data_IF_338525251002
#
_entry.id   IF_338525251002
#
_cell.length_a   1.000
_cell.length_b   1.000
_cell.length_c   1.000
_cell.angle_alpha   90.00
_cell.angle_beta   90.00
_cell.angle_gamma   90.00
#
_symmetry.space_group_name_H-M   'P 1'
#
loop_
_entity.id
_entity.type
_entity.pdbx_description
1 polymer ?
#
# COMPACT_ATOMS: atom_id res chain seq x y z
N UNK A 1 -8.35 -9.45 7.96
CA UNK A 1 -8.41 -8.35 7.14
C UNK A 1 -7.16 -7.30 6.64
N UNK A 2 -7.11 -7.32 5.67
CA UNK A 2 -6.07 -7.09 5.01
C UNK A 2 -5.95 -5.47 5.01
N UNK A 3 -4.83 -5.12 5.75
CA UNK A 3 -4.82 -3.62 6.08
C UNK A 3 -4.42 -3.63 4.66
N UNK A 4 -5.58 -2.77 3.60
CA UNK A 4 -4.73 -2.05 2.66
C UNK A 4 -3.78 -0.93 2.71
N UNK A 5 -2.75 -0.84 2.78
CA UNK A 5 -1.59 -0.18 2.49
C UNK A 5 -1.56 0.08 1.10
N UNK A 6 -2.20 0.42 0.48
CA UNK A 6 -2.16 1.05 -1.54
C UNK A 6 -1.98 2.73 -1.46
N UNK A 7 -2.11 3.50 -0.48
CA UNK A 7 -2.17 4.76 -0.46
C UNK A 7 -0.82 6.28 -1.04
N UNK A 8 0.26 5.12 -0.99
CA UNK A 8 1.29 6.10 -0.98
C UNK A 8 2.03 5.78 -2.42
N UNK A 9 1.67 4.85 -3.61
CA UNK A 9 2.34 4.45 -4.55
C UNK A 9 1.38 5.45 -5.85
N UNK A 10 0.73 5.73 -5.74
CA UNK A 10 -0.61 5.97 -6.56
C UNK A 10 -0.38 7.47 -7.19
N UNK A 11 -0.06 7.87 -6.66
CA UNK A 11 0.45 9.35 -6.29
C UNK A 11 1.37 9.87 -7.10
N UNK A 12 2.43 9.20 -7.33
CA UNK A 12 3.94 9.53 -8.08
C UNK A 12 3.55 9.19 -9.74
N UNK A 13 2.67 8.28 -10.13
CA UNK A 13 2.62 7.26 -11.33
C UNK A 13 1.64 8.37 -12.30
N UNK A 14 0.86 9.24 -11.52
CA UNK A 14 -0.66 9.43 -12.26
C UNK A 14 0.17 10.84 -12.82
N UNK A 15 1.16 11.45 -12.91
CA UNK A 15 1.35 12.37 -13.90
C UNK A 15 2.49 12.45 -14.92
N UNK A 16 2.32 11.54 -15.55
CA UNK A 16 3.62 11.63 -16.64
C UNK A 16 3.25 10.53 -17.85
N UNK A 17 1.93 10.74 -19.10
CA UNK A 17 2.32 10.76 -19.95
C UNK A 17 3.14 11.82 -21.22
N UNK A 18 4.24 11.76 -20.92
CA UNK A 18 4.84 11.89 -22.00
C UNK A 18 6.75 11.17 -22.61
N UNK A 19 6.19 11.47 -23.93
CA UNK A 19 7.58 10.94 -24.70
C UNK A 19 8.76 10.44 -24.33
N UNK A 20 8.96 8.89 -24.59
CA UNK A 20 10.55 8.41 -25.14
C UNK A 20 10.72 9.60 -25.97
N UNK A 21 11.57 9.81 -25.23
CA UNK A 21 12.78 10.63 -26.62
C UNK A 21 14.45 9.37 -26.62
N UNK A 22 13.71 8.29 -27.67
CA UNK A 22 14.72 7.70 -28.98
C UNK A 22 16.18 8.71 -28.42
N UNK A 23 17.25 8.05 -28.25
CA UNK A 23 18.52 8.79 -28.74
C UNK A 23 18.69 9.05 -30.05
N UNK A 24 18.31 10.26 -30.72
CA UNK A 24 19.07 10.51 -31.90
C UNK A 24 19.08 11.78 -31.94
N UNK A 25 20.59 12.28 -31.62
CA UNK A 25 21.45 13.26 -32.25
C UNK A 25 21.12 14.59 -31.53
N UNK A 26 21.87 14.88 -31.24
CA UNK A 26 22.00 16.32 -30.99
C UNK A 26 22.61 17.20 -32.24
N UNK A 27 21.40 17.97 -32.83
CA UNK A 27 21.64 18.46 -33.91
C UNK A 27 20.25 20.12 -33.68
N UNK A 28 20.61 21.08 -33.19
CA UNK A 28 19.34 21.97 -33.53
C UNK A 28 19.01 22.17 -35.25
N UNK A 29 18.24 21.30 -35.71
CA UNK A 29 17.46 20.87 -36.66
C UNK A 29 15.84 21.97 -36.49
N UNK A 30 15.87 22.58 -36.63
CA UNK A 30 14.50 23.06 -37.23
C UNK A 30 13.59 22.69 -38.22
N UNK A 31 13.45 21.01 -38.22
CA UNK A 31 12.68 20.12 -39.10
C UNK A 31 11.02 20.36 -38.56
N UNK A 32 9.79 19.99 -39.44
CA UNK A 32 8.74 20.04 -39.39
C UNK A 32 8.57 18.44 -38.53
N UNK A 33 7.93 18.64 -37.75
CA UNK A 33 6.87 16.92 -37.33
C UNK A 33 6.33 16.52 -37.92
N UNK A 34 5.14 17.07 -38.45
CA UNK A 34 4.37 16.74 -39.17
C UNK A 34 4.03 17.67 -41.08
N UNK A 35 3.26 17.02 -41.07
CA UNK A 35 2.85 17.43 -42.92
C UNK A 35 0.70 16.87 -42.62
N UNK A 36 0.52 18.20 -42.97
CA UNK A 36 -1.44 17.64 -42.93
C UNK A 36 -1.42 18.52 -44.59
N UNK A 37 -2.02 17.78 -45.14
CA UNK A 37 -2.63 18.70 -46.59
C UNK A 37 -1.49 19.60 -47.26
N UNK A 38 -0.52 19.34 -46.78
CA UNK A 38 0.69 20.47 -47.32
C UNK A 38 1.19 21.30 -46.31
N UNK A 39 0.46 21.41 -45.32
CA UNK A 39 1.04 22.64 -44.39
C UNK A 39 1.72 21.81 -43.18
N UNK A 40 2.67 22.69 -42.69
CA UNK A 40 3.76 21.87 -42.17
C UNK A 40 3.09 22.40 -40.24
N UNK A 41 3.90 21.46 -39.65
CA UNK A 41 3.58 21.43 -37.85
C UNK A 41 5.06 22.04 -37.57
N UNK A 42 5.95 22.59 -37.62
CA UNK A 42 7.28 23.38 -37.27
C UNK A 42 7.53 22.41 -36.39
N UNK A 43 9.23 22.22 -35.48
CA UNK A 43 9.49 21.40 -35.04
C UNK A 43 9.52 22.54 -33.36
N UNK A 44 9.39 23.82 -33.55
CA UNK A 44 9.43 25.22 -32.92
C UNK A 44 8.13 25.32 -32.01
N UNK A 45 7.13 24.94 -32.97
CA UNK A 45 5.68 25.39 -32.92
C UNK A 45 5.42 24.67 -31.82
N UNK A 46 5.59 23.08 -31.95
CA UNK A 46 5.08 22.07 -31.46
C UNK A 46 5.86 22.15 -30.29
N UNK A 47 6.96 22.16 -30.02
CA UNK A 47 7.87 22.65 -28.81
C UNK A 47 7.82 23.64 -27.60
N UNK A 48 6.99 24.64 -28.84
CA UNK A 48 6.71 26.00 -27.44
C UNK A 48 5.43 25.75 -27.20
N UNK A 49 4.77 25.19 -27.80
CA UNK A 49 3.31 24.54 -27.39
C UNK A 49 3.23 23.32 -26.23
N UNK A 50 4.27 22.60 -25.89
CA UNK A 50 4.34 21.35 -25.30
C UNK A 50 5.13 22.46 -23.97
N UNK A 51 6.00 23.08 -24.23
CA UNK A 51 6.67 24.23 -23.00
C UNK A 51 5.72 25.10 -22.39
N UNK A 52 4.93 26.02 -23.03
CA UNK A 52 4.14 26.52 -22.46
C UNK A 52 2.41 25.80 -21.64
N UNK A 53 2.55 23.67 -22.42
CA UNK A 53 1.71 23.36 -21.48
C UNK A 53 1.52 23.17 -19.72
N UNK A 54 0.40 22.82 -19.24
CA UNK A 54 0.55 22.18 -17.52
C UNK A 54 1.44 20.93 -17.50
N UNK A 55 1.51 19.95 -18.32
CA UNK A 55 2.09 19.02 -19.01
C UNK A 55 3.88 19.12 -18.94
N UNK A 56 4.29 19.91 -19.63
CA UNK A 56 5.39 20.65 -19.70
C UNK A 56 6.06 20.98 -18.83
N UNK A 57 5.23 22.05 -18.38
CA UNK A 57 6.06 22.93 -16.75
C UNK A 57 5.91 21.34 -15.83
N UNK A 58 5.13 20.80 -15.85
CA UNK A 58 5.22 19.71 -14.84
C UNK A 58 6.25 18.72 -15.13
N UNK A 59 6.73 18.37 -16.03
CA UNK A 59 7.59 17.29 -16.46
C UNK A 59 9.35 18.71 -15.97
N UNK A 60 9.46 19.75 -16.92
CA UNK A 60 10.38 20.67 -16.20
C UNK A 60 10.51 21.07 -14.79
N UNK A 61 9.34 21.07 -14.14
CA UNK A 61 9.50 20.99 -12.81
C UNK A 61 9.95 19.19 -12.15
N UNK A 62 9.71 18.26 -12.53
CA UNK A 62 10.39 16.95 -12.08
C UNK A 62 11.65 16.81 -12.13
N UNK A 63 12.06 17.53 -13.60
CA UNK A 63 13.34 17.58 -13.91
C UNK A 63 14.29 18.43 -12.68
N UNK A 64 14.08 19.33 -12.61
CA UNK A 64 14.63 20.65 -11.98
C UNK A 64 14.36 19.48 -10.36
N UNK A 65 13.21 18.65 -10.11
CA UNK A 65 13.42 18.10 -8.32
C UNK A 65 14.40 16.74 -8.41
N UNK A 66 14.52 16.14 -9.46
CA UNK A 66 15.75 15.11 -9.90
C UNK A 66 16.98 15.51 -9.57
N UNK A 67 17.56 16.65 -10.35
CA UNK A 67 18.60 17.18 -10.93
C UNK A 67 19.17 17.51 -9.33
N UNK A 68 17.99 17.96 -8.30
CA UNK A 68 18.23 18.84 -7.16
C UNK A 68 18.64 17.91 -6.03
N UNK A 69 17.99 16.44 -6.19
CA UNK A 69 18.07 14.97 -5.23
C UNK A 69 19.53 14.57 -5.47
N UNK A 70 19.82 14.46 -7.15
CA UNK A 70 20.95 13.79 -7.55
C UNK A 70 22.34 14.65 -6.77
N UNK A 71 22.26 16.04 -7.14
CA UNK A 71 22.73 16.90 -6.51
C UNK A 71 23.44 16.82 -4.77
N UNK A 72 22.36 16.65 -4.14
CA UNK A 72 22.11 16.59 -2.85
C UNK A 72 22.67 14.76 -2.56
N UNK A 73 22.40 13.72 -3.23
CA UNK A 73 23.09 12.77 -2.89
C UNK A 73 25.13 12.65 -3.20
N UNK A 74 24.90 13.49 -4.08
CA UNK A 74 26.71 13.78 -4.76
C UNK A 74 27.05 14.33 -3.36
N UNK A 75 26.49 15.22 -2.86
CA UNK A 75 27.08 16.20 -1.87
C UNK A 75 27.21 15.84 -0.74
N UNK A 76 26.61 14.76 -0.40
CA UNK A 76 25.82 13.92 0.94
C UNK A 76 26.99 12.63 0.91
N UNK A 77 27.67 12.29 -0.33
CA UNK A 77 27.75 10.70 -0.19
C UNK A 77 26.78 10.01 0.09
N UNK A 78 25.71 10.13 -0.61
CA UNK A 78 24.57 9.05 -0.66
C UNK A 78 24.96 8.34 -1.93
N UNK A 79 25.42 6.94 -1.81
CA UNK A 79 25.08 6.09 -2.89
C UNK A 79 23.82 4.98 -2.47
N UNK A 80 23.53 4.70 -3.78
CA UNK A 80 21.86 3.92 -4.24
C UNK A 80 22.77 2.57 -4.90
N UNK A 81 22.62 1.44 -4.49
CA UNK A 81 23.38 0.37 -5.73
C UNK A 81 22.54 -0.21 -6.30
N UNK A 82 22.57 -0.42 -7.85
CA UNK A 82 21.83 -1.06 -8.63
C UNK A 82 20.80 -1.98 -8.10
N UNK A 83 21.62 -3.29 -7.21
CA UNK A 83 21.23 -4.21 -6.42
C UNK A 83 19.62 -3.34 -5.30
N UNK A 84 19.87 -2.18 -5.02
CA UNK A 84 19.00 -2.12 -4.04
C UNK A 84 17.63 -1.22 -4.83
N UNK A 85 18.44 -0.69 -6.03
CA UNK A 85 17.05 0.03 -7.21
C UNK A 85 16.12 -1.35 -7.43
N UNK A 86 17.08 -2.71 -7.79
CA UNK A 86 16.57 -3.81 -8.54
C UNK A 86 15.19 -4.10 -7.42
N UNK A 87 15.85 -4.31 -5.95
CA UNK A 87 14.88 -5.20 -5.17
C UNK A 87 13.93 -3.89 -4.90
N UNK A 88 13.88 -2.89 -5.22
CA UNK A 88 12.38 -1.97 -4.84
C UNK A 88 11.67 -2.19 -5.97
N UNK A 89 11.59 -2.20 -7.15
CA UNK A 89 11.22 -2.63 -8.54
C UNK A 89 10.73 -4.04 -8.29
N UNK A 90 11.41 -4.64 -7.61
CA UNK A 90 11.17 -6.59 -7.47
C UNK A 90 9.77 -6.53 -6.60
N UNK A 91 10.03 -5.50 -5.45
CA UNK A 91 9.30 -5.31 -4.48
C UNK A 91 7.69 -4.77 -4.66
N UNK A 92 8.27 -3.96 -5.30
CA UNK A 92 6.54 -3.01 -6.50
C UNK A 92 5.88 -3.83 -7.41
N UNK A 93 6.82 -5.05 -8.03
CA UNK A 93 6.32 -5.43 -9.23
C UNK A 93 5.63 -6.68 -8.79
N UNK A 94 5.81 -7.60 -7.43
CA UNK A 94 5.36 -8.60 -6.55
C UNK A 94 3.89 -8.18 -5.94
N UNK A 95 3.18 -6.73 -6.27
CA UNK A 95 2.10 -6.34 -5.88
C UNK A 95 1.05 -6.14 -6.89
N UNK A 96 1.60 -6.74 -7.83
CA UNK A 96 0.57 -6.73 -8.85
C UNK A 96 0.53 -8.08 -9.67
N UNK A 97 -0.56 -8.06 -10.35
CA UNK A 97 -0.82 -9.44 -10.83
C UNK A 97 0.59 -9.64 -12.40
N UNK A 98 0.40 -10.56 -12.71
CA UNK A 98 2.04 -10.99 -13.69
C UNK A 98 1.01 -10.38 -14.95
N UNK A 99 1.80 -9.07 -15.97
CA UNK A 99 1.86 -8.26 -16.74
C UNK A 99 1.36 -7.06 -16.57
N UNK A 100 0.70 -7.09 -15.25
CA UNK A 100 -0.33 -5.61 -15.11
C UNK A 100 0.71 -4.71 -14.91
N UNK A 101 2.15 -4.98 -14.01
CA UNK A 101 2.84 -3.65 -13.61
C UNK A 101 3.36 -3.04 -15.18
N UNK A 102 3.95 -4.05 -16.44
CA UNK A 102 4.42 -3.80 -17.38
C UNK A 102 3.25 -3.13 -18.29
N UNK A 103 2.25 -3.53 -18.28
CA UNK A 103 0.79 -2.71 -18.95
C UNK A 103 0.64 -1.38 -18.52
N UNK A 104 1.00 -1.23 -17.18
CA UNK A 104 1.18 0.57 -16.34
C UNK A 104 1.96 0.92 -16.73
N UNK A 105 3.34 0.55 -17.23
CA UNK A 105 4.75 1.36 -17.97
C UNK A 105 4.56 2.02 -18.77
N UNK A 106 3.80 0.89 -19.79
CA UNK A 106 3.29 0.77 -21.72
C UNK A 106 2.13 2.46 -21.95
N UNK A 107 1.14 1.84 -20.22
CA UNK A 107 -0.11 3.15 -20.67
C UNK A 107 -0.10 4.46 -20.11
N UNK A 108 1.75 4.79 -19.41
CA UNK A 108 2.51 6.23 -19.14
C UNK A 108 3.43 6.51 -19.82
N UNK A 109 3.70 5.61 -21.22
CA UNK A 109 4.64 5.38 -21.83
C UNK A 109 6.21 5.28 -20.88
N UNK A 110 6.60 4.75 -20.11
CA UNK A 110 7.69 5.06 -18.97
C UNK A 110 8.71 3.65 -19.29
N UNK A 111 10.11 3.69 -19.65
CA UNK A 111 11.21 2.89 -19.98
C UNK A 111 11.04 2.51 -18.75
N UNK A 112 12.13 1.05 -18.54
CA UNK A 112 12.85 0.78 -17.54
C UNK A 112 13.42 1.44 -16.49
N UNK A 113 14.27 1.78 -17.35
CA UNK A 113 15.29 3.06 -17.25
C UNK A 113 14.46 4.49 -16.66
N UNK A 114 13.82 4.87 -17.04
CA UNK A 114 12.99 5.63 -16.08
C UNK A 114 11.99 5.61 -14.56
N UNK A 115 11.84 3.97 -14.85
CA UNK A 115 11.29 3.64 -13.60
C UNK A 115 12.55 3.50 -12.25
N UNK A 116 14.05 2.71 -12.82
CA UNK A 116 15.03 2.57 -11.91
C UNK A 116 15.81 4.18 -11.92
N UNK A 117 15.63 5.32 -12.72
CA UNK A 117 16.27 6.38 -11.92
C UNK A 117 14.69 6.68 -11.03
N UNK A 118 13.84 7.11 -11.15
CA UNK A 118 12.57 7.18 -10.47
C UNK A 118 12.88 6.54 -9.04
N UNK A 119 13.24 5.14 -8.89
CA UNK A 119 13.24 4.46 -7.99
C UNK A 119 14.48 4.61 -7.09
N UNK A 120 15.99 4.87 -7.56
CA UNK A 120 16.86 5.44 -7.43
C UNK A 120 16.63 7.03 -6.74
N UNK A 121 16.09 7.91 -7.18
CA UNK A 121 16.28 9.05 -6.79
C UNK A 121 14.87 8.75 -5.23
N UNK A 122 13.96 8.21 -5.21
CA UNK A 122 13.28 7.58 -3.96
C UNK A 122 13.97 7.25 -2.59
N UNK A 123 14.84 6.24 -3.30
CA UNK A 123 15.44 5.67 -2.24
C UNK A 123 17.09 6.72 -1.76
N UNK A 124 17.09 7.64 -2.37
CA UNK A 124 18.01 8.56 -2.20
C UNK A 124 17.11 9.62 -1.02
N UNK A 125 15.97 10.29 -1.57
CA UNK A 125 15.41 10.98 -0.44
C UNK A 125 14.76 9.99 0.81
N UNK A 126 14.80 8.87 0.78
CA UNK A 126 14.32 7.68 1.92
C UNK A 126 15.59 8.16 2.91
N UNK A 127 16.48 7.83 2.03
CA UNK A 127 17.94 7.46 2.88
C UNK A 127 18.34 8.48 3.32
N UNK A 128 18.08 9.59 2.81
CA UNK A 128 18.46 11.36 3.54
C UNK A 128 17.30 11.54 4.50
N UNK A 129 15.90 11.23 4.43
CA UNK A 129 14.85 11.50 5.55
C UNK A 129 15.55 10.75 7.15
N UNK A 130 15.25 9.72 6.46
CA UNK A 130 15.54 8.34 7.80
C UNK A 130 17.06 9.02 8.83
N UNK A 131 18.10 9.45 8.10
CA UNK A 131 19.18 9.86 8.84
C UNK A 131 18.81 10.69 10.52
N UNK A 132 17.60 11.62 9.53
CA UNK A 132 17.26 12.70 11.12
C UNK A 132 15.95 11.83 11.85
N UNK A 133 15.49 10.77 11.11
CA UNK A 133 14.23 9.76 11.99
C UNK A 133 14.44 9.31 13.00
N UNK A 134 14.29 9.72 14.32
CA UNK A 134 14.01 8.84 15.78
C UNK A 134 12.78 8.58 16.27
N UNK A 135 13.17 7.40 16.27
CA UNK A 135 11.92 6.90 17.23
C UNK A 135 12.33 6.33 18.64
N UNK A 136 11.92 6.69 19.83
CA UNK A 136 12.17 6.95 21.34
C UNK A 136 11.11 5.71 21.35
N UNK A 137 11.58 5.12 22.89
CA UNK A 137 10.38 3.73 23.32
C UNK A 137 9.20 4.86 23.80
N UNK A 138 9.52 5.93 24.26
CA UNK A 138 8.39 6.68 24.87
C UNK A 138 7.19 7.26 23.48
N UNK A 139 8.00 7.49 22.22
CA UNK A 139 6.92 7.85 21.19
C UNK A 139 6.03 6.19 20.82
N UNK A 140 6.96 5.21 21.28
CA UNK A 140 6.75 3.33 20.83
C UNK A 140 5.13 3.51 21.96
N UNK A 141 5.63 3.56 23.24
CA UNK A 141 4.56 3.87 24.11
C UNK A 141 3.43 4.68 24.21
N UNK A 142 3.53 5.73 23.81
CA UNK A 142 2.81 6.80 23.35
C UNK A 142 1.85 6.61 22.34
N UNK A 143 1.97 5.86 21.51
CA UNK A 143 1.50 5.44 20.26
C UNK A 143 0.41 4.20 20.67
N UNK A 144 1.42 3.16 20.94
CA UNK A 144 0.15 1.87 22.03
C UNK A 144 -0.77 2.54 22.48
N UNK A 145 -0.30 3.24 23.86
CA UNK A 145 -1.68 4.05 24.52
C UNK A 145 -2.65 4.71 23.80
N UNK A 146 -2.72 5.05 23.11
CA UNK A 146 -3.81 5.68 21.88
C UNK A 146 -4.14 4.76 21.29
N UNK A 147 -3.80 3.51 20.86
CA UNK A 147 -3.54 2.83 19.35
C UNK A 147 -4.17 1.55 20.26
N UNK A 148 -4.41 1.11 21.48
CA UNK A 148 -4.89 -0.25 22.07
C UNK A 148 -5.83 -0.66 21.14
N UNK A 149 -7.82 0.05 20.32
CA UNK A 149 -8.33 -0.55 19.50
C UNK A 149 -8.07 -1.28 18.39
N UNK A 150 -6.70 -0.91 17.61
CA UNK A 150 -6.08 -1.11 16.74
C UNK A 150 -5.32 -2.14 16.35
N UNK A 151 -4.46 -2.15 17.98
CA UNK A 151 -3.11 -3.19 17.78
C UNK A 151 -3.91 -4.59 18.26
N UNK A 152 -4.87 -4.45 19.17
CA UNK A 152 -4.97 -5.77 19.99
C UNK A 152 -5.42 -6.31 18.76
N UNK A 153 -5.66 -7.81 18.86
CA UNK A 153 -5.71 -8.65 18.30
C UNK A 153 -7.38 -9.43 19.02
N UNK A 154 -8.69 -9.46 18.54
CA UNK A 154 -9.43 -10.12 19.00
C UNK A 154 -9.18 -12.01 19.09
N UNK A 155 -9.73 -12.47 19.67
CA UNK A 155 -10.04 -13.88 19.44
C UNK A 155 -10.50 -14.40 18.17
N UNK A 156 -10.00 -15.60 17.49
CA UNK A 156 -10.59 -15.73 16.02
C UNK A 156 -10.14 -17.21 16.01
N UNK A 157 -11.72 -17.66 15.32
CA UNK A 157 -11.77 -19.49 15.32
C UNK A 157 -11.87 -19.16 13.67
N UNK A 158 -11.02 -20.37 13.05
CA UNK A 158 -11.27 -20.95 11.77
C UNK A 158 -12.44 -22.35 11.97
N UNK A 159 -13.13 -22.38 11.30
CA UNK A 159 -13.89 -23.74 11.37
C UNK A 159 -14.62 -23.61 10.15
N UNK A 160 -15.19 -24.96 10.02
CA UNK A 160 -16.18 -25.99 9.01
C UNK A 160 -17.68 -25.85 9.10
N UNK A 161 -18.26 -25.90 8.44
CA UNK A 161 -19.41 -26.33 8.80
C UNK A 161 -20.54 -26.99 7.72
N UNK A 162 -21.78 -27.27 8.35
CA UNK A 162 -22.20 -28.17 7.54
C UNK A 162 -23.86 -27.66 7.96
N UNK A 163 -24.61 -26.82 7.35
CA UNK A 163 -25.83 -26.27 7.80
C UNK A 163 -27.01 -27.27 7.19
N UNK A 164 -27.72 -27.91 7.59
CA UNK A 164 -29.52 -28.57 7.29
C UNK A 164 -30.68 -28.24 7.69
N UNK A 165 -31.89 -28.07 7.55
CA UNK A 165 -32.90 -27.80 7.69
C UNK A 165 -33.42 -28.27 9.22
N UNK A 166 -33.17 -29.28 9.22
CA UNK A 166 -33.67 -30.18 10.72
C UNK A 166 -32.95 -30.85 11.20
N UNK A 167 -33.54 -30.98 12.87
CA UNK A 167 -32.32 -32.15 13.89
C UNK A 167 -31.95 -33.52 13.51
N UNK A 168 -32.73 -34.13 12.63
CA UNK A 168 -32.70 -35.00 12.58
C UNK A 168 -32.05 -35.61 11.46
N UNK A 169 -32.09 -35.07 9.86
CA UNK A 169 -30.70 -34.86 9.16
C UNK A 169 -29.48 -34.20 9.51
N UNK A 170 -29.48 -33.60 10.89
CA UNK A 170 -28.13 -32.73 11.32
C UNK A 170 -27.41 -34.13 12.38
N UNK A 171 -28.23 -34.53 13.12
CA UNK A 171 -27.79 -35.65 13.30
C UNK A 171 -27.30 -37.59 13.07
N UNK A 172 -27.77 -37.68 11.93
CA UNK A 172 -27.39 -38.44 11.30
C UNK A 172 -26.02 -38.03 10.57
N UNK A 173 -25.70 -36.77 9.91
CA UNK A 173 -24.58 -36.20 9.26
C UNK A 173 -23.58 -36.15 10.07
N UNK A 174 -23.57 -35.68 11.61
CA UNK A 174 -22.67 -35.74 12.83
C UNK A 174 -22.23 -37.55 13.29
N UNK A 175 -23.09 -38.61 13.21
CA UNK A 175 -23.65 -39.99 13.24
C UNK A 175 -22.18 -40.40 12.23
N UNK A 176 -22.41 -39.97 10.93
CA UNK A 176 -21.90 -40.20 9.87
C UNK A 176 -20.26 -39.62 10.15
N UNK A 177 -19.69 -38.31 10.16
CA UNK A 177 -18.52 -37.60 11.02
C UNK A 177 -18.17 -38.64 11.69
N UNK A 178 -18.63 -39.11 13.14
CA UNK A 178 -18.08 -39.50 14.04
C UNK A 178 -17.71 -41.29 13.19
N UNK A 179 -18.37 -41.58 12.50
CA UNK A 179 -18.22 -42.59 11.90
C UNK A 179 -17.08 -42.69 11.02
N UNK A 180 -16.21 -41.27 10.90
CA UNK A 180 -14.95 -41.32 10.16
C UNK A 180 -14.94 -41.00 8.18
N UNK A 181 -16.75 -40.63 8.08
CA UNK A 181 -17.07 -40.05 6.81
C UNK A 181 -16.27 -38.16 6.99
N UNK A 182 -15.61 -38.08 5.44
CA UNK A 182 -15.10 -36.67 5.21
C UNK A 182 -16.21 -35.56 5.26
N UNK A 183 -15.28 -34.98 5.88
CA UNK A 183 -16.53 -33.51 6.44
C UNK A 183 -16.70 -33.29 5.06
N UNK A 184 -15.94 -32.71 3.92
CA UNK A 184 -16.21 -32.21 2.43
C UNK A 184 -17.28 -32.86 1.61
N UNK A 185 -17.26 -34.17 1.74
CA UNK A 185 -18.41 -34.84 0.84
C UNK A 185 -19.31 -34.29 1.10
N UNK A 186 -19.75 -34.75 2.97
CA UNK A 186 -21.05 -34.49 3.08
C UNK A 186 -21.64 -33.18 3.74
N UNK A 187 -20.58 -31.90 3.81
CA UNK A 187 -20.71 -31.05 3.29
C UNK A 187 -21.52 -30.27 2.06
N UNK A 188 -20.63 -31.19 0.84
CA UNK A 188 -21.35 -31.02 -0.43
C UNK A 188 -22.82 -32.06 -0.77
N UNK A 189 -23.04 -33.33 0.05
CA UNK A 189 -23.98 -33.65 -0.03
C UNK A 189 -25.47 -32.91 0.53
N UNK A 190 -25.38 -32.64 2.16
CA UNK A 190 -26.06 -32.26 2.95
C UNK A 190 -26.53 -30.64 3.11
N UNK A 191 -24.83 -29.81 2.96
CA UNK A 191 -25.64 -28.46 3.49
C UNK A 191 -26.34 -27.83 2.33
N UNK A 192 -26.80 -27.05 3.03
CA UNK A 192 -27.62 -25.79 2.74
C UNK A 192 -27.16 -24.45 2.50
N UNK A 193 -26.16 -24.08 2.89
CA UNK A 193 -25.42 -23.03 3.28
C UNK A 193 -24.48 -22.64 1.84
N UNK A 194 -25.28 -21.38 0.57
CA UNK A 194 -24.55 -21.59 -0.72
C UNK A 194 -23.22 -21.09 -0.38
N UNK A 195 -22.94 -20.30 0.77
CA UNK A 195 -21.31 -19.86 0.46
C UNK A 195 -20.57 -21.13 0.92
N UNK A 196 -20.01 -21.66 1.48
CA UNK A 196 -19.11 -22.57 2.48
C UNK A 196 -19.22 -24.07 1.21
N UNK A 197 -20.99 -24.40 1.36
CA UNK A 197 -20.92 -25.84 0.49
C UNK A 197 -20.20 -26.50 -0.58
N UNK A 198 -19.89 -25.49 -1.71
CA UNK A 198 -18.95 -25.69 -2.18
C UNK A 198 -17.60 -26.39 -2.10
N UNK A 199 -17.16 -25.60 -0.82
CA UNK A 199 -16.03 -25.42 -0.21
C UNK A 199 -15.56 -26.09 0.92
N UNK A 200 -16.32 -27.13 0.59
CA UNK A 200 -16.47 -28.33 2.34
C UNK A 200 -17.14 -27.58 3.26
N UNK A 201 -17.63 -26.82 3.61
CA UNK A 201 -18.01 -26.16 4.43
C UNK A 201 -17.18 -25.13 5.22
N UNK A 202 -16.03 -24.82 4.46
CA UNK A 202 -15.27 -23.82 5.16
C UNK A 202 -16.02 -22.44 4.97
N UNK A 203 -15.35 -21.91 6.11
CA UNK A 203 -15.64 -20.58 6.52
C UNK A 203 -14.50 -19.76 6.61
N UNK A 204 -13.43 -19.88 6.95
CA UNK A 204 -12.43 -19.24 7.13
C UNK A 204 -12.23 -18.86 8.33
N UNK A 205 -10.76 -17.86 9.30
CA UNK A 205 -10.87 -17.03 9.97
C UNK A 205 -12.22 -15.94 10.52
N UNK A 206 -12.90 -15.91 11.57
CA UNK A 206 -13.98 -15.58 12.17
C UNK A 206 -13.51 -14.76 13.70
N UNK A 207 -14.20 -13.66 14.01
CA UNK A 207 -13.88 -13.35 15.66
C UNK A 207 -15.65 -13.14 16.09
N UNK A 208 -15.51 -12.83 17.08
CA UNK A 208 -16.70 -12.62 18.02
C UNK A 208 -17.50 -11.55 17.11
N UNK A 209 -19.33 -11.80 17.10
CA UNK A 209 -19.94 -10.93 16.38
C UNK A 209 -20.20 -10.77 15.13
N UNK A 210 -19.27 -12.01 14.51
CA UNK A 210 -19.54 -12.19 12.60
C UNK A 210 -20.51 -13.25 12.44
N UNK A 211 -20.66 -14.13 13.59
CA UNK A 211 -21.53 -15.35 13.56
C UNK A 211 -22.80 -15.33 14.28
N UNK A 212 -23.80 -16.00 13.56
CA UNK A 212 -25.09 -15.98 14.61
C UNK A 212 -24.84 -16.28 16.16
N UNK A 213 -24.99 -15.77 17.04
CA UNK A 213 -24.61 -16.10 18.57
C UNK A 213 -25.28 -17.57 18.84
N UNK A 214 -25.83 -18.30 18.72
CA UNK A 214 -25.71 -19.97 18.85
C UNK A 214 -24.53 -20.31 17.93
N UNK A 215 -24.21 -20.12 16.56
CA UNK A 215 -23.04 -20.67 16.27
C UNK A 215 -21.90 -20.36 16.83
N UNK A 216 -21.56 -19.01 17.21
CA UNK A 216 -20.66 -18.43 17.73
C UNK A 216 -20.10 -19.05 19.03
N UNK A 217 -21.33 -19.14 19.59
CA UNK A 217 -21.10 -19.65 21.26
C UNK A 217 -20.54 -21.34 21.04
N UNK A 218 -20.52 -21.72 20.38
CA UNK A 218 -20.31 -23.63 20.23
C UNK A 218 -18.92 -23.08 19.62
N UNK A 219 -18.80 -22.90 18.42
CA UNK A 219 -17.39 -22.73 17.59
C UNK A 219 -16.56 -21.89 18.95
N UNK A 220 -16.70 -20.75 19.53
CA UNK A 220 -15.70 -20.63 20.27
C UNK A 220 -15.42 -21.24 21.70
N UNK A 221 -16.56 -22.23 21.94
CA UNK A 221 -16.10 -22.96 23.19
C UNK A 221 -15.43 -24.83 22.80
N UNK A 222 -15.59 -24.97 21.47
CA UNK A 222 -15.72 -26.07 20.88
C UNK A 222 -14.51 -26.71 20.90
N UNK A 223 -13.39 -28.00 21.56
CA UNK A 223 -12.59 -28.00 20.90
C UNK A 223 -11.57 -28.72 19.33
N UNK A 224 -10.41 -28.28 19.10
CA UNK A 224 -9.98 -28.45 17.89
C UNK A 224 -10.13 -29.95 17.60
N UNK A 225 -10.50 -29.84 16.25
CA UNK A 225 -10.97 -31.08 15.10
C UNK A 225 -11.94 -32.36 15.94
N UNK A 226 -12.87 -31.70 16.34
CA UNK A 226 -13.79 -32.37 17.36
C UNK A 226 -15.12 -31.74 16.59
N UNK A 227 -15.93 -32.76 16.20
CA UNK A 227 -17.18 -32.55 15.48
C UNK A 227 -18.42 -32.49 16.76
N UNK A 228 -18.78 -31.11 16.94
CA UNK A 228 -20.22 -30.82 17.85
C UNK A 228 -20.95 -31.35 17.62
N UNK A 229 -22.14 -30.94 18.70
CA UNK A 229 -23.15 -31.59 18.70
C UNK A 229 -24.18 -30.94 17.89
N UNK A 230 -25.42 -30.79 16.93
CA UNK A 230 -25.94 -29.70 15.90
C UNK A 230 -26.71 -28.78 16.75
N UNK A 231 -26.22 -27.56 16.11
CA UNK A 231 -26.37 -26.49 17.01
C UNK A 231 -27.31 -25.76 15.89
N UNK A 232 -28.46 -25.19 17.03
CA UNK A 232 -29.74 -24.72 16.27
C UNK A 232 -29.65 -23.45 15.68
N UNK A 233 -30.18 -22.23 14.92
CA UNK A 233 -30.19 -21.17 14.91
C UNK A 233 -31.59 -20.68 13.93
N UNK A 234 -31.35 -19.25 13.40
CA UNK A 234 -32.46 -19.24 12.49
C UNK A 234 -32.37 -20.00 11.59
N UNK A 235 -31.47 -20.39 10.77
CA UNK A 235 -31.37 -20.49 9.58
C UNK A 235 -31.79 -22.45 9.40
N UNK A 236 -31.85 -22.96 10.77
CA UNK A 236 -31.47 -24.21 10.23
C UNK A 236 -30.66 -24.72 11.71
N UNK A 237 -29.72 -26.20 11.50
CA UNK A 237 -29.09 -26.92 12.44
C UNK A 237 -27.64 -26.81 11.79
N UNK A 238 -26.80 -26.66 12.28
CA UNK A 238 -25.23 -26.43 12.51
C UNK A 238 -24.49 -27.63 12.87
N UNK A 239 -23.68 -28.42 11.87
CA UNK A 239 -22.57 -29.21 12.63
C UNK A 239 -21.10 -28.25 12.41
N UNK A 240 -20.61 -28.29 13.10
CA UNK A 240 -19.41 -27.38 13.57
C UNK A 240 -18.00 -28.09 13.62
N UNK A 241 -17.04 -28.22 13.20
CA UNK A 241 -15.95 -28.46 13.08
C UNK A 241 -14.68 -27.20 13.46
N UNK A 242 -14.36 -27.34 14.77
CA UNK A 242 -13.36 -25.96 14.88
C UNK A 242 -11.85 -27.12 14.62
N UNK A 243 -10.89 -25.84 13.64
CA UNK A 243 -9.42 -26.65 12.62
C UNK A 243 -8.61 -25.29 13.53
N UNK A 244 -8.85 -24.02 13.75
CA UNK A 244 -7.84 -24.07 14.47
C UNK A 244 -8.39 -22.32 15.42
N UNK A 245 -7.46 -21.79 16.33
CA UNK A 245 -7.65 -20.73 17.04
C UNK A 245 -6.87 -19.70 17.34
N UNK A 246 -7.00 -18.83 17.31
CA UNK A 246 -6.27 -17.34 17.58
C UNK A 246 -6.50 -16.67 18.80
N UNK A 247 -5.52 -17.36 19.64
CA UNK A 247 -6.29 -16.25 20.79
C UNK A 247 -5.93 -14.99 20.77
N UNK A 248 -6.63 -13.86 21.66
CA UNK A 248 -7.30 -12.50 21.33
C UNK A 248 -5.62 -12.45 22.11
N UNK A 249 -4.84 -11.01 21.58
CA UNK A 249 -3.43 -10.69 21.96
C UNK A 249 -3.86 -9.03 22.25
N UNK A 250 -3.53 -9.26 22.85
CA UNK A 250 -3.39 -7.21 23.61
C UNK A 250 -1.86 -6.99 23.68
N UNK A 251 -1.93 -5.55 23.18
CA UNK A 251 -0.70 -5.40 22.29
C UNK A 251 0.15 -4.62 23.58
N UNK A 252 1.30 -4.95 23.77
CA UNK A 252 2.03 -4.83 24.56
C UNK A 252 3.42 -4.11 23.66
N UNK A 253 4.39 -3.19 24.71
CA UNK A 253 5.35 -2.35 23.96
C UNK A 253 6.49 -3.50 23.52
N UNK A 254 6.17 -5.03 24.07
CA UNK A 254 7.09 -6.14 23.62
C UNK A 254 6.63 -6.84 22.93
N UNK A 255 5.72 -6.81 22.21
CA UNK A 255 5.01 -7.78 21.36
C UNK A 255 4.44 -6.62 20.19
N UNK A 256 5.02 -5.50 20.10
CA UNK A 256 4.38 -4.40 19.28
C UNK A 256 5.36 -3.40 18.95
N UNK A 257 6.41 -3.49 19.84
CA UNK A 257 8.02 -2.17 19.39
C UNK A 257 7.84 -2.02 17.83
N UNK A 258 8.00 -3.10 17.18
CA UNK A 258 9.05 -3.27 16.02
C UNK A 258 7.69 -2.91 15.28
N UNK A 259 6.86 -3.30 14.93
CA UNK A 259 5.49 -2.84 14.33
C UNK A 259 5.47 -1.52 14.25
N UNK A 260 5.28 -0.72 15.91
CA UNK A 260 4.85 0.36 15.89
C UNK A 260 6.14 1.16 15.60
N UNK A 261 7.27 1.14 15.56
CA UNK A 261 8.07 1.59 15.00
C UNK A 261 8.38 1.71 13.64
N UNK A 262 7.77 1.03 13.04
CA UNK A 262 8.39 0.88 11.33
C UNK A 262 6.55 1.75 10.88
N UNK A 263 5.62 1.43 11.72
CA UNK A 263 4.61 2.52 11.37
C UNK A 263 4.81 4.33 11.66
N UNK A 264 5.26 4.35 12.64
CA UNK A 264 5.95 5.61 13.52
C UNK A 264 6.85 6.40 12.41
N UNK A 265 8.26 5.35 11.74
CA UNK A 265 8.93 5.51 10.81
C UNK A 265 8.50 6.40 9.52
N UNK A 266 7.29 4.97 8.89
CA UNK A 266 6.65 5.78 7.88
C UNK A 266 6.14 6.74 7.98
N UNK A 267 5.18 7.68 8.81
CA UNK A 267 4.66 8.38 9.16
C UNK A 267 5.91 9.40 9.05
N UNK A 268 6.50 9.46 9.81
CA UNK A 268 7.52 10.48 10.15
C UNK A 268 8.32 11.13 8.53
N UNK A 269 8.72 9.82 8.00
CA UNK A 269 8.87 10.07 6.35
C UNK A 269 7.66 10.71 5.55
N UNK A 270 6.42 10.27 5.54
CA UNK A 270 5.58 10.74 4.78
C UNK A 270 5.66 12.55 4.95
N UNK A 271 5.70 12.50 6.21
CA UNK A 271 5.69 14.20 6.48
C UNK A 271 7.17 15.07 6.11
N UNK A 272 8.14 14.37 6.46
CA UNK A 272 9.29 14.85 6.17
C UNK A 272 10.07 14.95 4.73
N UNK A 273 9.07 14.60 3.63
CA UNK A 273 9.63 14.10 2.19
C UNK A 273 9.27 15.52 1.71
N UNK A 274 8.20 16.24 1.69
CA UNK A 274 8.01 17.22 1.38
C UNK A 274 8.68 18.65 1.71
N UNK A 275 8.83 18.37 2.99
CA UNK A 275 9.79 19.68 3.70
C UNK A 275 11.35 19.40 3.23
N UNK A 276 11.62 18.34 3.09
CA UNK A 276 12.78 18.07 2.67
C UNK A 276 13.08 18.79 1.40
N UNK A 277 12.08 17.81 0.48
CA UNK A 277 12.44 18.61 -1.05
C UNK A 277 12.44 20.09 -1.40
N UNK A 278 11.41 20.83 -0.52
CA UNK A 278 11.44 22.17 -0.55
C UNK A 278 12.68 23.10 0.02
N UNK A 279 13.43 22.38 1.23
CA UNK A 279 14.33 22.84 1.88
C UNK A 279 15.38 22.52 0.59
N UNK A 280 15.50 21.69 -0.63
CA UNK A 280 16.09 21.58 -1.80
C UNK A 280 16.27 22.55 -2.47
N UNK A 281 14.94 22.46 -2.92
CA UNK A 281 14.75 23.94 -3.83
C UNK A 281 15.07 24.88 -3.13
N UNK A 282 14.86 25.79 -2.27
CA UNK A 282 14.61 26.96 -1.03
C UNK A 282 16.26 27.22 -1.22
N UNK A 283 17.29 26.28 -1.09
CA UNK A 283 18.45 26.55 -1.15
C UNK A 283 19.21 26.48 -2.28
N UNK A 284 18.45 26.21 -3.80
CA UNK A 284 19.27 25.98 -4.55
C UNK A 284 19.24 27.62 -5.69
N UNK A 285 20.18 28.01 -6.10
CA UNK A 285 20.23 28.85 -7.25
C UNK A 285 19.81 28.35 -8.73
N UNK A 286 18.43 28.64 -8.97
CA UNK A 286 17.95 27.82 -10.04
C UNK A 286 17.84 29.00 -10.99
N UNK A 287 18.36 29.35 -12.04
CA UNK A 287 17.65 30.25 -13.17
C UNK A 287 16.85 29.68 -14.19
N UNK A 288 15.88 30.13 -14.54
CA UNK A 288 15.08 29.65 -15.82
C UNK A 288 15.49 30.72 -16.82
N UNK A 289 16.51 30.11 -18.05
CA UNK A 289 16.48 31.03 -19.32
C UNK A 289 15.16 31.05 -20.34
N UNK A 290 14.42 30.41 -19.98
CA UNK A 290 13.08 29.60 -21.16
C UNK A 290 12.39 30.82 -20.49
N UNK A 291 11.63 31.96 -21.19
CA UNK A 291 10.55 32.80 -20.63
C UNK A 291 9.27 31.70 -20.71
N UNK A 292 8.84 30.99 -21.34
CA UNK A 292 8.06 29.88 -21.41
C UNK A 292 8.06 29.25 -20.22
N UNK A 293 9.18 28.99 -19.06
CA UNK A 293 9.22 28.06 -17.90
C UNK A 293 8.97 29.13 -17.07
N UNK A 294 9.73 30.19 -16.87
CA UNK A 294 9.72 31.21 -15.80
C UNK A 294 8.52 30.93 -14.54
N UNK A 295 7.26 30.77 -15.02
CA UNK A 295 6.41 30.07 -13.88
C UNK A 295 6.15 28.52 -13.77
N UNK A 296 7.29 27.82 -14.74
CA UNK A 296 6.90 26.43 -14.39
C UNK A 296 7.14 25.68 -12.65
N UNK A 297 7.68 26.43 -12.06
CA UNK A 297 8.25 26.06 -10.75
C UNK A 297 7.25 26.74 -10.21
N UNK A 298 6.08 25.96 -8.93
CA UNK A 298 5.74 26.71 -7.98
C UNK A 298 6.13 27.17 -6.81
N UNK A 299 5.77 28.40 -6.60
CA UNK A 299 6.10 29.21 -5.50
C UNK A 299 6.09 28.57 -4.17
N UNK A 300 8.02 29.16 -3.45
CA UNK A 300 8.32 27.91 -2.64
C UNK A 300 7.14 28.65 -1.58
N UNK A 301 6.71 27.72 -0.53
CA UNK A 301 5.59 28.49 0.56
C UNK A 301 6.98 29.71 1.70
N UNK A 302 6.26 30.27 1.86
CA UNK A 302 7.28 31.17 3.23
C UNK A 302 7.04 30.22 4.40
N UNK A 303 8.54 29.85 4.64
CA UNK A 303 8.17 28.90 5.96
C UNK A 303 7.76 29.57 7.48
N UNK A 304 6.57 28.22 7.03
CA UNK A 304 5.86 28.17 8.57
C UNK A 304 6.83 27.91 9.89
N UNK A 305 6.66 29.08 10.88
CA UNK A 305 7.80 28.47 11.73
C UNK A 305 7.42 26.93 11.99
N UNK A 306 8.45 26.70 12.94
CA UNK A 306 7.81 25.28 13.34
C UNK A 306 7.07 25.99 14.93
N UNK A 307 5.81 25.00 14.29
CA UNK A 307 4.59 25.20 15.60
C UNK A 307 5.54 24.64 16.64
N UNK A 308 6.05 25.24 17.84
CA UNK A 308 6.71 24.95 19.20
C UNK A 308 5.79 23.89 19.60
N UNK A 309 6.38 22.71 20.16
CA UNK A 309 5.43 21.85 20.48
C UNK A 309 4.56 22.98 21.81
N UNK A 310 3.07 22.42 21.65
CA UNK A 310 2.27 22.79 23.02
C UNK A 310 3.47 22.54 24.80
N UNK A 311 3.17 23.45 25.01
CA UNK A 311 3.80 23.28 26.87
C UNK A 311 3.26 22.33 27.31
N UNK A 312 3.70 21.43 28.06
CA UNK A 312 2.86 20.81 29.07
C UNK A 312 1.72 21.36 29.99
N UNK A 313 0.66 20.82 29.72
CA UNK A 313 -0.55 21.54 30.48
C UNK A 313 0.00 21.06 32.58
N UNK A 314 0.44 22.27 32.91
CA UNK A 314 0.01 21.99 34.36
C UNK A 314 -1.12 22.36 34.60
N UNK A 315 -1.67 21.15 35.25
CA UNK A 315 -2.67 20.60 36.18
C UNK A 315 -2.47 21.23 37.47
N UNK A 316 -3.66 21.90 37.92
CA UNK A 316 -4.02 22.36 38.97
C UNK A 316 -3.87 21.06 40.20
#
# INVERSE_FOLDING_TARGET
MSVRITAGFTALLLGLALAGCSEGSAGGGGGDVATVNGEKISRADYDAKLESSQQGKAVFNQMVQGLLIDQYAKSNNISISDADVQKKEDDIKSKYPAGQFEQILKSQNLTEDDVKRILRQQLIVEKAVDANIKISDADISSYLAKNHATLDTQEQVRARHILVADLKTAQDVENQLKAGAKFEELAAKYSTDPSSKAKGGELGFFSKGQMVPAFQAAAFSQPLNVVGPPVKSPFGYHIIEVEEKKPATVATVANSSDKIRTLLTQQQEQAAVPTFLQSLRSKANIQITDDRLKDALPPIPAATPASTPPAPATSP
#
